data_IF_042419036585
#
_entry.id   IF_042419036585
#
_cell.length_a   1.000
_cell.length_b   1.000
_cell.length_c   1.000
_cell.angle_alpha   90.00
_cell.angle_beta   90.00
_cell.angle_gamma   90.00
#
_symmetry.space_group_name_H-M   'P 1'
#
loop_
_entity.id
_entity.type
_entity.pdbx_description
1 polymer ?
#
# COMPACT_ATOMS: atom_id res chain seq x y z
N UNK A 1 6.38 3.97 -4.88
CA UNK A 1 7.85 3.44 -3.88
C UNK A 1 7.26 4.07 -2.56
N UNK A 2 7.11 2.63 -1.35
CA UNK A 2 6.32 2.58 -0.55
C UNK A 2 7.15 3.88 0.15
N UNK A 3 5.98 4.40 1.43
CA UNK A 3 6.33 5.25 2.36
C UNK A 3 7.17 4.70 3.66
N UNK A 4 7.22 3.65 3.75
CA UNK A 4 8.51 2.98 4.74
C UNK A 4 9.71 3.03 4.47
N UNK A 5 10.05 3.53 3.30
CA UNK A 5 11.40 2.99 2.73
C UNK A 5 12.06 4.73 2.24
N UNK A 6 11.33 5.64 2.18
CA UNK A 6 11.75 7.24 2.28
C UNK A 6 11.75 7.48 3.66
N UNK A 7 11.21 6.83 4.88
CA UNK A 7 11.38 7.29 5.96
C UNK A 7 12.57 7.05 6.69
N UNK A 8 13.80 6.23 5.91
CA UNK A 8 14.68 5.68 6.27
C UNK A 8 15.93 6.75 6.31
N UNK A 9 16.79 6.84 7.20
CA UNK A 9 17.11 5.65 8.50
C UNK A 9 16.39 5.97 9.63
N UNK A 10 15.67 7.00 9.76
CA UNK A 10 14.78 7.65 11.05
C UNK A 10 13.88 6.52 12.05
N UNK A 11 14.85 6.26 13.19
CA UNK A 11 14.68 5.14 14.39
C UNK A 11 13.33 4.87 14.42
N UNK A 12 12.16 5.63 13.80
CA UNK A 12 10.49 5.39 13.82
C UNK A 12 10.16 4.38 12.54
N UNK A 13 10.80 5.01 12.01
CA UNK A 13 10.35 4.01 10.47
C UNK A 13 11.24 2.89 10.78
N UNK A 14 12.79 2.54 11.21
CA UNK A 14 13.37 1.38 11.30
C UNK A 14 12.53 0.51 12.41
N UNK A 15 11.52 1.11 13.64
CA UNK A 15 10.86 0.10 14.15
C UNK A 15 9.76 -0.03 13.82
N UNK A 16 9.05 0.76 12.61
CA UNK A 16 8.13 0.01 11.93
C UNK A 16 8.69 -1.18 11.02
N UNK A 17 9.24 -1.05 10.23
CA UNK A 17 10.07 -1.92 9.42
C UNK A 17 9.83 -3.37 10.00
N UNK A 18 10.45 -3.08 11.43
CA UNK A 18 10.57 -4.69 12.59
C UNK A 18 9.39 -5.08 12.49
N UNK A 19 8.42 -4.34 13.26
CA UNK A 19 7.58 -4.47 13.44
C UNK A 19 6.56 -5.32 11.84
N UNK A 20 6.70 -4.58 11.07
CA UNK A 20 5.68 -5.07 9.73
C UNK A 20 5.86 -6.41 9.40
N UNK A 21 7.56 -6.70 9.39
CA UNK A 21 7.67 -8.12 8.50
C UNK A 21 8.62 -8.91 9.02
N UNK A 22 8.83 -9.39 10.21
CA UNK A 22 9.78 -10.19 11.11
C UNK A 22 11.34 -9.94 10.28
N UNK A 23 11.39 -8.83 9.88
CA UNK A 23 12.57 -8.38 9.01
C UNK A 23 13.83 -8.42 9.97
N UNK A 24 14.80 -9.70 9.79
CA UNK A 24 15.64 -9.64 10.83
C UNK A 24 16.93 -9.09 10.11
N UNK A 25 16.72 -9.11 9.10
CA UNK A 25 18.17 -8.37 7.94
C UNK A 25 17.50 -7.27 7.28
N UNK A 26 18.81 -6.17 7.67
CA UNK A 26 18.72 -5.04 6.41
C UNK A 26 19.95 -4.75 5.79
N UNK A 27 19.63 -5.02 4.58
CA UNK A 27 20.70 -4.69 3.84
C UNK A 27 21.14 -2.93 3.14
N UNK A 28 21.91 -2.24 3.23
CA UNK A 28 21.81 -0.94 2.97
C UNK A 28 22.87 -0.47 1.69
N UNK A 29 22.54 -0.03 0.51
CA UNK A 29 23.47 0.12 -0.49
C UNK A 29 24.23 1.50 -0.46
N UNK A 30 25.55 1.77 -0.11
CA UNK A 30 25.86 3.19 0.20
C UNK A 30 26.24 3.70 -0.82
N UNK A 31 26.39 3.35 -1.84
CA UNK A 31 26.41 4.34 -3.32
C UNK A 31 24.91 4.53 -3.39
N UNK A 32 24.29 4.14 -3.48
CA UNK A 32 22.67 4.88 -3.54
C UNK A 32 21.89 5.48 -2.86
N UNK A 33 22.56 5.57 -1.04
CA UNK A 33 22.26 6.62 -0.03
C UNK A 33 22.79 8.24 0.22
N UNK A 34 23.17 8.73 -1.37
CA UNK A 34 23.14 10.06 -1.47
C UNK A 34 22.44 11.15 -0.03
N UNK A 35 23.54 11.38 0.60
CA UNK A 35 22.52 12.53 1.06
C UNK A 35 21.77 11.90 2.81
N UNK A 36 21.85 10.69 3.19
CA UNK A 36 21.04 10.21 4.24
C UNK A 36 22.23 10.43 5.26
N UNK A 37 21.66 10.59 6.51
CA UNK A 37 22.08 10.35 7.81
C UNK A 37 23.03 9.42 8.08
N UNK A 38 24.08 9.19 8.67
CA UNK A 38 25.54 8.16 9.50
C UNK A 38 23.89 7.07 9.48
N UNK A 39 23.99 5.98 8.61
CA UNK A 39 23.33 4.88 9.61
C UNK A 39 23.57 4.31 10.53
N UNK A 40 25.14 4.67 11.54
CA UNK A 40 25.61 3.96 12.21
C UNK A 40 24.99 4.43 13.78
N UNK A 41 23.89 5.51 13.55
CA UNK A 41 22.25 5.35 14.73
C UNK A 41 21.84 3.75 15.20
N UNK A 42 22.04 2.99 13.93
CA UNK A 42 21.10 2.00 13.98
C UNK A 42 20.90 1.08 15.06
N UNK A 43 22.73 0.85 15.66
CA UNK A 43 23.61 0.14 17.01
C UNK A 43 23.17 0.72 18.17
N UNK A 44 22.56 2.11 18.21
CA UNK A 44 21.85 2.46 19.29
C UNK A 44 20.33 1.85 19.52
N UNK A 45 19.82 1.38 18.34
CA UNK A 45 18.23 0.76 18.63
C UNK A 45 18.86 -0.41 18.75
N UNK A 46 19.85 -1.33 18.97
CA UNK A 46 20.04 -2.79 18.66
C UNK A 46 20.04 -3.56 17.96
N UNK A 47 20.73 -3.26 16.41
CA UNK A 47 20.48 -3.37 15.50
C UNK A 47 22.26 -3.76 15.48
N UNK A 48 22.72 -5.10 15.02
CA UNK A 48 23.97 -5.21 14.86
C UNK A 48 24.28 -5.61 13.80
N UNK A 49 25.29 -4.79 13.47
CA UNK A 49 26.32 -4.51 12.07
C UNK A 49 26.64 -5.71 11.67
N UNK A 50 26.51 -6.81 10.62
CA UNK A 50 26.94 -8.20 10.69
C UNK A 50 27.55 -8.11 9.70
N UNK A 51 27.71 -7.82 8.34
CA UNK A 51 28.74 -7.76 7.15
C UNK A 51 28.76 -5.95 6.64
N UNK A 52 29.51 -6.06 6.30
CA UNK A 52 30.28 -4.80 5.72
C UNK A 52 31.19 -5.07 4.25
N UNK A 53 31.23 -4.48 3.24
CA UNK A 53 31.65 -4.14 2.18
C UNK A 53 31.60 -2.80 1.40
N UNK A 54 32.55 -2.50 0.52
CA UNK A 54 32.93 -1.18 -0.24
C UNK A 54 31.46 -0.30 -0.38
N UNK A 55 30.51 -0.94 -0.69
CA UNK A 55 29.25 -0.34 -0.93
C UNK A 55 28.53 -0.91 -0.53
N UNK A 56 28.48 -1.53 0.57
CA UNK A 56 27.21 -2.26 1.36
C UNK A 56 27.28 -2.76 3.09
N UNK A 57 26.08 -2.02 4.03
CA UNK A 57 26.54 -2.39 5.28
C UNK A 57 24.91 -3.60 5.61
N UNK A 58 25.09 -4.75 6.00
CA UNK A 58 24.42 -5.83 6.53
C UNK A 58 24.30 -5.42 7.94
N UNK A 59 22.82 -5.53 8.19
CA UNK A 59 22.62 -5.18 9.68
C UNK A 59 21.73 -6.15 10.29
N UNK A 60 21.81 -7.01 11.19
CA UNK A 60 20.67 -7.85 11.80
C UNK A 60 20.49 -6.60 12.67
N UNK A 61 18.54 -6.90 12.85
CA UNK A 61 17.72 -6.05 13.68
C UNK A 61 17.55 -6.92 14.63
N UNK A 62 17.40 -6.19 15.95
CA UNK A 62 16.89 -7.16 17.36
C UNK A 62 15.76 -7.80 17.26
N UNK A 63 15.98 -9.32 16.99
CA UNK A 63 14.74 -10.27 16.61
C UNK A 63 14.39 -10.34 18.44
N UNK A 64 12.70 -9.97 18.39
CA UNK A 64 11.98 -9.63 19.28
C UNK A 64 11.32 -11.18 19.22
N UNK A 65 11.51 -12.05 20.31
CA UNK A 65 10.60 -13.62 20.22
C UNK A 65 9.89 -13.24 20.60
N UNK A 66 9.14 -12.13 21.35
CA UNK A 66 7.84 -11.41 21.90
C UNK A 66 6.83 -10.79 20.18
N UNK A 67 7.68 -10.88 19.09
CA UNK A 67 6.67 -10.92 18.26
C UNK A 67 5.31 -11.33 18.45
N UNK A 68 4.38 -10.31 18.23
CA UNK A 68 3.10 -10.47 18.06
C UNK A 68 2.61 -11.91 17.05
N UNK A 69 1.78 -12.73 18.20
CA UNK A 69 1.35 -14.22 18.02
C UNK A 69 0.45 -13.88 16.39
N UNK A 70 0.26 -12.46 16.22
CA UNK A 70 -0.70 -12.18 14.79
C UNK A 70 -0.08 -13.10 13.58
N UNK A 71 1.42 -13.56 13.56
CA UNK A 71 2.48 -14.33 12.42
C UNK A 71 1.76 -15.67 12.35
N UNK A 72 1.44 -16.32 13.56
CA UNK A 72 1.17 -18.06 13.89
C UNK A 72 -0.24 -18.27 13.49
N UNK A 73 -1.06 -17.64 14.09
CA UNK A 73 -2.86 -17.53 14.60
C UNK A 73 -3.55 -17.05 13.28
N UNK A 74 -2.73 -16.89 12.70
CA UNK A 74 -3.78 -16.16 11.58
C UNK A 74 -4.89 -15.40 11.43
N UNK A 75 -5.07 -15.04 13.09
CA UNK A 75 -6.10 -13.75 13.74
C UNK A 75 -5.35 -12.88 13.56
N UNK A 76 -5.37 -11.53 12.79
CA UNK A 76 -4.94 -10.44 12.74
C UNK A 76 -5.55 -9.70 14.21
N UNK A 77 -4.72 -9.00 14.89
CA UNK A 77 -5.30 -8.37 16.10
C UNK A 77 -6.19 -6.95 15.60
N UNK A 78 -7.56 -7.21 15.73
CA UNK A 78 -8.91 -5.82 15.65
C UNK A 78 -8.17 -4.47 15.64
N UNK A 79 -6.75 -4.33 15.23
CA UNK A 79 -5.99 -2.80 14.91
C UNK A 79 -4.93 -3.44 13.97
N UNK A 80 -4.88 -1.67 13.63
CA UNK A 80 -3.86 -1.77 12.23
C UNK A 80 -2.56 -2.17 13.28
N UNK A 81 -0.71 -1.86 12.40
CA UNK A 81 0.19 -2.14 12.84
C UNK A 81 0.34 -0.90 13.33
N UNK A 82 -0.33 0.30 13.13
CA UNK A 82 0.01 1.59 14.03
C UNK A 82 -1.15 1.81 14.74
N UNK A 83 -1.81 1.07 15.58
CA UNK A 83 -2.63 1.44 16.08
C UNK A 83 -4.24 1.52 16.20
N UNK A 84 -5.12 1.68 15.26
CA UNK A 84 -6.07 1.90 14.44
C UNK A 84 -6.81 1.28 14.44
N UNK A 85 -7.77 1.15 15.29
CA UNK A 85 -8.85 0.21 15.23
C UNK A 85 -9.52 -0.36 13.75
N UNK A 86 -9.88 -1.80 13.78
CA UNK A 86 -10.62 -2.28 12.33
C UNK A 86 -11.97 -2.03 13.07
N UNK A 87 -12.36 -1.06 13.12
CA UNK A 87 -14.47 -0.91 13.57
C UNK A 87 -14.80 -1.19 11.95
N UNK A 88 -16.00 -1.38 11.80
CA UNK A 88 -16.89 -1.77 10.59
C UNK A 88 -16.76 0.22 10.18
N UNK A 89 -16.60 0.35 8.89
CA UNK A 89 -16.96 1.58 8.50
C UNK A 89 -18.23 1.65 7.74
N UNK A 90 -18.83 2.50 7.35
CA UNK A 90 -19.95 3.13 6.76
C UNK A 90 -19.58 3.61 5.42
N UNK A 91 -20.50 3.96 4.10
CA UNK A 91 -19.99 4.52 3.12
C UNK A 91 -19.85 5.74 3.25
N UNK A 92 -20.61 6.81 4.31
CA UNK A 92 -20.12 8.07 4.60
C UNK A 92 -18.52 8.37 5.32
N UNK A 93 -17.95 7.27 5.77
CA UNK A 93 -16.85 7.11 6.11
C UNK A 93 -15.26 6.66 4.79
N UNK A 94 -16.03 6.16 3.88
CA UNK A 94 -15.41 6.41 2.80
C UNK A 94 -15.09 7.54 1.96
N UNK A 95 -15.34 8.59 2.35
CA UNK A 95 -15.22 9.76 1.81
C UNK A 95 -14.13 10.40 1.63
N UNK A 96 -13.85 10.50 0.21
CA UNK A 96 -12.19 10.48 -0.09
C UNK A 96 -12.15 11.79 -1.33
N UNK A 97 -10.83 12.29 -1.69
CA UNK A 97 -10.32 12.57 -2.94
C UNK A 97 -9.29 11.66 -3.61
N UNK A 98 -9.89 11.17 -4.68
CA UNK A 98 -8.71 10.27 -5.42
C UNK A 98 -8.53 10.77 -6.78
N UNK A 99 -6.79 10.38 -7.08
CA UNK A 99 -6.77 11.42 -7.81
C UNK A 99 -5.81 10.33 -8.73
N UNK A 100 -5.77 10.26 -9.88
CA UNK A 100 -4.89 9.62 -10.85
C UNK A 100 -3.69 10.10 -10.60
N UNK A 101 -2.05 9.63 -11.19
CA UNK A 101 -1.31 10.24 -11.10
C UNK A 101 -0.71 10.01 -12.34
N UNK A 102 -1.44 8.95 -13.13
CA UNK A 102 -1.32 8.94 -14.83
C UNK A 102 -3.00 9.07 -15.45
N UNK A 103 -3.10 9.72 -16.55
CA UNK A 103 -4.44 9.87 -16.88
C UNK A 103 -5.10 8.25 -18.02
N UNK A 104 -3.49 8.09 -18.44
CA UNK A 104 -3.99 6.97 -19.13
C UNK A 104 -2.83 5.87 -19.20
N UNK A 105 -2.95 4.56 -19.74
CA UNK A 105 -2.06 3.49 -19.59
C UNK A 105 -2.41 2.70 -20.83
N UNK A 106 -1.49 1.89 -20.98
CA UNK A 106 -1.82 0.97 -22.30
C UNK A 106 -0.74 -0.17 -22.06
N UNK A 107 -1.72 -1.52 -21.69
CA UNK A 107 -1.43 -2.84 -21.42
C UNK A 107 -1.44 -3.20 -22.88
N UNK A 108 0.09 -3.68 -22.87
CA UNK A 108 0.51 -4.37 -24.30
C UNK A 108 1.04 -5.82 -24.17
N UNK A 109 1.45 -6.14 -22.74
CA UNK A 109 1.41 -7.53 -22.65
C UNK A 109 0.64 -8.31 -21.10
N UNK A 110 -0.35 -7.41 -20.90
CA UNK A 110 -1.05 -8.00 -19.89
C UNK A 110 -0.29 -8.51 -18.93
N UNK A 111 0.71 -8.53 -18.25
CA UNK A 111 1.69 -8.62 -17.14
C UNK A 111 1.32 -7.85 -15.46
N UNK A 112 0.21 -7.10 -15.73
CA UNK A 112 0.02 -5.90 -14.63
C UNK A 112 0.86 -5.02 -14.87
N UNK A 113 -0.12 -3.74 -14.65
CA UNK A 113 0.40 -2.26 -14.88
C UNK A 113 0.64 -1.75 -13.58
N UNK A 114 1.44 -1.39 -13.02
CA UNK A 114 1.03 -0.27 -11.83
C UNK A 114 0.90 1.10 -12.24
N UNK A 115 -0.28 1.64 -11.40
CA UNK A 115 -0.78 2.63 -11.66
C UNK A 115 -1.13 3.35 -10.32
N UNK A 116 -0.15 4.16 -10.48
CA UNK A 116 -0.14 4.97 -8.86
C UNK A 116 -1.30 6.38 -8.73
N UNK A 117 -1.94 6.07 -7.70
CA UNK A 117 -2.91 6.78 -6.87
C UNK A 117 -2.88 7.71 -5.91
N UNK A 118 -3.61 9.04 -6.25
CA UNK A 118 -3.30 10.12 -4.75
C UNK A 118 -4.74 9.93 -4.19
N UNK A 119 -4.57 9.41 -2.96
CA UNK A 119 -6.12 9.25 -2.16
C UNK A 119 -5.51 10.09 -0.51
N UNK A 120 -6.68 10.43 -0.67
CA UNK A 120 -7.15 11.98 0.71
C UNK A 120 -7.95 11.37 1.76
N UNK A 121 -7.83 11.26 2.85
CA UNK A 121 -9.36 10.84 3.51
C UNK A 121 -9.68 11.93 4.03
N UNK A 122 -11.16 12.25 3.62
CA UNK A 122 -11.75 13.07 3.90
C UNK A 122 -13.12 13.08 4.45
N UNK A 123 -13.25 11.98 5.44
CA UNK A 123 -13.61 11.78 6.60
C UNK A 123 -13.40 12.22 7.81
N UNK A 124 -14.19 12.35 8.77
CA UNK A 124 -13.93 11.89 10.64
C UNK A 124 -13.44 11.07 10.96
N UNK A 125 -12.84 9.67 10.32
CA UNK A 125 -12.18 8.88 10.87
C UNK A 125 -11.12 8.55 10.49
N UNK A 126 -10.09 8.04 11.33
CA UNK A 126 -9.28 7.23 10.52
C UNK A 126 -9.38 5.43 10.14
N UNK A 127 -8.80 5.79 8.77
CA UNK A 127 -9.00 4.95 7.91
C UNK A 127 -7.70 3.50 8.52
N UNK A 128 -8.06 2.35 8.71
CA UNK A 128 -6.93 0.88 8.80
C UNK A 128 -6.41 0.99 7.77
N UNK A 129 -5.65 0.97 7.27
CA UNK A 129 -4.84 0.94 5.77
C UNK A 129 -3.86 -0.40 6.02
N UNK A 130 -3.03 -0.19 7.40
CA UNK A 130 -1.84 -1.55 7.24
C UNK A 130 -2.39 -2.44 8.56
N UNK A 131 -2.48 -3.47 8.18
CA UNK A 131 -2.93 -4.58 9.11
C UNK A 131 -1.90 -6.19 8.84
N UNK A 132 -1.11 -6.82 9.22
CA UNK A 132 -1.27 -8.34 8.82
C UNK A 132 -1.86 -9.27 7.58
N UNK A 133 -3.02 -8.69 8.22
CA UNK A 133 -4.21 -9.42 7.63
C UNK A 133 -4.71 -8.25 6.69
N UNK A 134 -5.60 -8.77 5.23
CA UNK A 134 -6.00 -7.91 4.88
C UNK A 134 -7.84 -7.31 5.58
N UNK A 135 -8.11 -8.47 6.41
CA UNK A 135 -9.66 -8.30 7.10
C UNK A 135 -9.54 -6.87 7.90
N UNK A 136 -10.66 -6.22 7.36
CA UNK A 136 -11.01 -5.12 8.07
C UNK A 136 -10.24 -3.72 7.60
N UNK A 137 -9.64 -4.29 6.74
CA UNK A 137 -8.43 -2.98 6.41
C UNK A 137 -9.50 -1.83 5.09
N UNK A 138 -9.06 -0.87 4.89
CA UNK A 138 -9.43 0.05 3.86
C UNK A 138 -8.31 0.04 2.89
N UNK A 139 -8.83 -0.32 1.24
CA UNK A 139 -7.92 -0.72 0.77
C UNK A 139 -9.14 -0.03 -0.90
N UNK A 140 -8.00 0.24 -2.08
CA UNK A 140 -8.68 -0.05 -3.12
C UNK A 140 -8.83 -1.02 -4.02
N UNK A 141 -10.05 -1.19 -4.90
CA UNK A 141 -10.18 -1.88 -5.64
C UNK A 141 -11.17 -1.45 -6.64
N UNK A 142 -10.86 -2.40 -8.36
CA UNK A 142 -10.96 -1.71 -9.27
C UNK A 142 -12.83 -1.98 -10.01
N UNK A 143 -12.74 -1.02 -10.78
CA UNK A 143 -14.30 -1.52 -11.77
C UNK A 143 -13.30 -0.91 -13.12
N UNK A 144 -14.07 -2.00 -13.96
CA UNK A 144 -13.58 -1.34 -15.59
C UNK A 144 -14.62 -1.47 -15.89
N UNK A 145 -14.49 -0.39 -17.05
CA UNK A 145 -15.96 -0.68 -17.87
C UNK A 145 -15.38 0.06 -19.62
N UNK A 146 -16.08 -1.07 -20.18
CA UNK A 146 -15.49 -0.09 -21.82
C UNK A 146 -15.80 0.77 -22.31
N UNK A 147 -15.19 1.80 -22.63
CA UNK A 147 -15.65 3.00 -23.26
C UNK A 147 -17.25 3.41 -23.64
N UNK A 148 -18.08 4.35 -23.70
CA UNK A 148 -19.44 4.33 -24.05
C UNK A 148 -20.53 3.11 -22.91
N UNK A 149 -20.01 2.22 -22.48
CA UNK A 149 -20.87 1.44 -21.94
C UNK A 149 -21.16 1.94 -20.53
N UNK A 150 -22.80 1.15 -20.00
CA UNK A 150 -22.53 1.45 -18.48
C UNK A 150 -22.27 0.99 -17.57
N UNK A 151 -22.37 -1.03 -18.21
CA UNK A 151 -22.16 -2.12 -17.25
C UNK A 151 -20.40 -2.13 -16.88
N UNK A 152 -20.20 -2.67 -15.59
CA UNK A 152 -19.02 -2.64 -15.54
C UNK A 152 -18.63 -4.16 -14.67
N UNK A 153 -16.99 -4.52 -14.94
CA UNK A 153 -16.81 -5.46 -14.02
C UNK A 153 -15.68 -4.68 -12.93
N UNK A 154 -15.93 -6.11 -11.85
CA UNK A 154 -15.16 -6.05 -10.59
C UNK A 154 -14.08 -6.53 -11.17
N UNK A 155 -12.51 -5.94 -10.98
CA UNK A 155 -11.67 -6.76 -10.94
C UNK A 155 -10.98 -7.27 -10.11
N UNK A 156 -10.19 -8.53 -9.86
CA UNK A 156 -9.78 -9.06 -9.12
C UNK A 156 -8.23 -8.46 -8.08
N UNK A 157 -8.72 -8.62 -6.75
CA UNK A 157 -7.44 -8.00 -6.20
C UNK A 157 -7.33 -6.94 -5.14
N UNK A 158 -6.93 -6.97 -3.85
CA UNK A 158 -7.14 -5.48 -3.10
C UNK A 158 -5.88 -4.93 -2.89
N UNK A 159 -5.88 -3.60 -3.00
CA UNK A 159 -4.86 -2.63 -2.99
C UNK A 159 -4.50 -2.27 -1.67
N UNK A 160 -3.67 -2.93 -1.20
CA UNK A 160 -3.62 -1.96 0.75
C UNK A 160 -3.00 -0.75 0.68
N UNK A 161 -3.30 -0.02 1.66
CA UNK A 161 -3.00 1.45 1.51
C UNK A 161 -1.97 0.97 2.03
N UNK A 162 -0.59 2.02 1.92
CA UNK A 162 0.69 2.10 2.52
C UNK A 162 0.83 2.96 4.14
N UNK A 163 -0.01 3.21 4.68
CA UNK A 163 -0.41 3.44 6.05
C UNK A 163 -1.98 3.90 6.54
N UNK A 164 -2.28 3.82 7.89
CA UNK A 164 -3.41 4.23 8.17
C UNK A 164 -3.71 5.91 7.73
N UNK A 165 -4.86 6.03 7.25
CA UNK A 165 -4.90 7.62 6.89
C UNK A 165 -5.76 8.27 7.55
N UNK A 166 -5.39 9.17 8.43
CA UNK A 166 -6.05 9.96 9.58
C UNK A 166 -7.03 11.09 8.47
N UNK A 167 -7.85 11.55 9.57
CA UNK A 167 -8.97 12.97 8.78
C UNK A 167 -7.67 13.91 8.01
N UNK A 168 -8.07 14.55 6.32
CA UNK A 168 -7.09 15.22 5.80
C UNK A 168 -5.97 14.86 5.39
N UNK A 169 -5.32 13.54 5.69
CA UNK A 169 -4.08 13.26 5.36
C UNK A 169 -4.31 12.27 3.54
N UNK A 170 -3.14 12.20 3.17
CA UNK A 170 -3.17 11.98 1.69
C UNK A 170 -1.94 10.96 1.76
N UNK A 171 -2.05 9.60 1.42
CA UNK A 171 -1.40 8.71 0.65
C UNK A 171 -1.02 8.37 -0.80
N UNK A 172 0.11 8.34 -1.24
CA UNK A 172 0.00 7.31 -2.97
C UNK A 172 0.07 6.54 -2.93
N UNK A 173 -1.09 5.38 -3.28
CA UNK A 173 -1.10 3.76 -3.94
C UNK A 173 -0.67 3.33 -5.28
N UNK A 174 -0.01 2.62 -4.75
CA UNK A 174 0.55 1.99 -6.22
C UNK A 174 -0.27 0.43 -6.51
N UNK A 175 -1.28 0.73 -7.49
CA UNK A 175 -2.10 -0.33 -7.89
C UNK A 175 -1.42 -1.22 -8.86
N UNK A 176 -1.25 -2.47 -8.56
CA UNK A 176 -0.81 -3.60 -9.90
C UNK A 176 -2.34 -4.08 -10.40
N UNK A 177 -3.00 -3.38 -11.51
CA UNK A 177 -4.06 -3.52 -12.18
C UNK A 177 -4.10 -4.99 -13.42
N UNK A 178 -4.09 -5.79 -13.36
CA UNK A 178 -4.55 -7.02 -14.45
C UNK A 178 -5.86 -6.17 -15.50
N UNK A 179 -5.81 -5.58 -15.71
CA UNK A 179 -6.80 -5.54 -17.41
C UNK A 179 -7.85 -6.01 -17.62
N UNK A 180 -8.79 -5.93 -18.44
CA UNK A 180 -9.78 -6.92 -19.03
C UNK A 180 -8.66 -8.06 -19.97
N UNK A 181 -9.06 -9.21 -20.92
CA UNK A 181 -7.98 -9.67 -21.70
C UNK A 181 -8.64 -9.43 -23.34
N UNK A 182 -9.83 -8.55 -23.39
CA UNK A 182 -10.39 -8.18 -24.95
C UNK A 182 -10.15 -6.58 -24.99
N UNK A 183 -9.16 -7.38 -26.39
CA UNK A 183 -8.80 -5.55 -26.92
C UNK A 183 -9.59 -4.37 -26.89
N UNK A 184 -9.51 -3.48 -26.97
CA UNK A 184 -10.34 -2.54 -26.85
C UNK A 184 -9.98 -1.11 -25.90
N UNK A 185 -10.80 -0.17 -25.64
CA UNK A 185 -10.42 0.85 -24.91
C UNK A 185 -11.38 1.18 -23.53
N UNK A 186 -11.20 0.78 -22.64
CA UNK A 186 -11.75 0.96 -20.93
C UNK A 186 -11.41 2.32 -20.12
N UNK A 187 -12.47 2.50 -19.57
CA UNK A 187 -12.71 3.04 -18.25
C UNK A 187 -12.35 2.45 -17.16
N UNK A 188 -10.66 2.66 -16.51
CA UNK A 188 -11.15 1.90 -15.08
C UNK A 188 -10.97 2.95 -13.36
N UNK A 189 -11.96 2.16 -12.82
CA UNK A 189 -12.56 3.39 -11.85
C UNK A 189 -12.40 2.54 -10.29
N UNK A 190 -11.57 3.61 -9.70
CA UNK A 190 -11.31 3.30 -8.52
C UNK A 190 -12.34 3.18 -7.42
N UNK A 191 -12.08 2.17 -6.13
CA UNK A 191 -13.48 2.11 -5.75
C UNK A 191 -12.53 1.74 -4.16
N UNK A 192 -13.13 2.64 -3.33
CA UNK A 192 -12.66 2.39 -1.62
C UNK A 192 -13.06 1.50 -1.21
N UNK A 193 -12.61 0.60 -0.50
CA UNK A 193 -13.52 -0.57 0.22
C UNK A 193 -13.13 -1.04 1.22
N UNK A 194 -13.94 -1.90 2.72
CA UNK A 194 -12.94 -2.12 3.59
C UNK A 194 -13.12 -3.84 3.18
N UNK A 195 -11.96 -4.10 3.67
CA UNK A 195 -11.95 -5.29 3.10
C UNK A 195 -12.86 -7.13 4.21
N UNK A 196 -13.35 -7.42 3.46
CA UNK A 196 -14.63 -8.45 3.88
C UNK A 196 -16.13 -7.78 4.36
N UNK A 197 -16.41 -6.69 4.00
CA UNK A 197 -17.35 -5.93 4.65
C UNK A 197 -18.11 -5.55 2.90
N UNK A 198 -19.16 -5.86 3.06
CA UNK A 198 -20.08 -4.74 2.23
C UNK A 198 -20.26 -3.40 2.10
N UNK A 199 -19.13 -2.86 2.10
CA UNK A 199 -18.72 -1.49 1.76
C UNK A 199 -18.02 -1.03 0.75
N UNK A 200 -18.32 -0.35 -0.13
CA UNK A 200 -17.81 0.38 -1.13
C UNK A 200 -18.28 1.57 -1.58
N UNK A 201 -16.93 2.62 -2.29
CA UNK A 201 -17.32 3.93 -2.29
C UNK A 201 -16.74 3.75 -3.97
N UNK A 202 -17.30 3.95 -5.10
CA UNK A 202 -16.29 4.44 -5.97
C UNK A 202 -16.29 5.87 -6.79
N UNK A 203 -15.50 5.80 -8.08
CA UNK A 203 -15.27 7.60 -8.16
C UNK A 203 -14.84 7.87 -9.24
N UNK A 204 -16.14 7.54 -10.00
CA UNK A 204 -15.87 8.18 -11.36
C UNK A 204 -15.69 9.07 -11.73
N UNK A 205 -14.87 10.50 -10.85
CA UNK A 205 -14.59 11.25 -11.38
C UNK A 205 -13.51 11.21 -11.82
N UNK A 206 -12.19 10.46 -11.06
CA UNK A 206 -11.19 9.46 -10.96
C UNK A 206 -10.82 8.20 -11.81
N UNK A 207 -11.30 8.75 -13.00
CA UNK A 207 -10.91 7.47 -14.04
C UNK A 207 -10.07 7.72 -14.36
N UNK A 208 -9.01 6.29 -15.12
CA UNK A 208 -7.41 6.55 -16.05
C UNK A 208 -8.16 5.42 -17.37
N UNK A 209 -7.83 6.17 -18.81
CA UNK A 209 -8.23 5.26 -19.92
C UNK A 209 -7.53 4.17 -19.41
N UNK A 210 -7.58 2.71 -19.91
CA UNK A 210 -7.07 2.04 -20.35
C UNK A 210 -7.18 1.47 -21.93
N UNK A 211 -6.37 1.58 -22.45
CA UNK A 211 -6.01 0.99 -23.93
C UNK A 211 -5.48 -0.50 -23.44
N UNK A 212 -6.28 -1.45 -24.26
CA UNK A 212 -5.61 -2.73 -24.21
C UNK A 212 -5.79 -3.01 -25.70
N UNK A 213 -4.46 -3.67 -25.63
CA UNK A 213 -3.94 -3.84 -27.33
C UNK A 213 -3.93 -5.58 -27.76
N UNK A 214 -4.32 -5.88 -28.56
CA UNK A 214 -4.56 -7.16 -29.41
C UNK A 214 -2.68 -7.88 -29.79
N UNK A 215 -2.87 -9.18 -29.72
CA UNK A 215 -1.56 -9.05 -30.05
C UNK A 215 -1.58 -9.85 -31.72
#
# INVERSE_FOLDING_TARGET
>A
MNSLGNGLPEPEAVRSLIKLNATRWLLIHLKTSYGLRPWGQLSQEGARLVAEGEDFQLYELPYRRDQPPVLLDGKGPDVSIFGVERKPLTSCDLQAEVTPLRKSVFDRHRMGLPVPWRIRNLSSVTWPGVAVTETDLVGVVFRVREVGKLDYQVLPGFNRLTTDLAPGQATTVWSIIRGPTKPGSYELIPCLTQAGRDVTRCFDAATIDLHVSGQ
#
